data_IF_431682757083
#
_entry.id   IF_431682757083
#
_cell.length_a   1.000
_cell.length_b   1.000
_cell.length_c   1.000
_cell.angle_alpha   90.00
_cell.angle_beta   90.00
_cell.angle_gamma   90.00
#
_symmetry.space_group_name_H-M   'P 1'
#
loop_
_entity.id
_entity.type
_entity.pdbx_description
1 polymer ?
#
# COMPACT_ATOMS: atom_id res chain seq x y z
N UNK A 1 -31.16 -34.58 -7.32
CA UNK A 1 -30.90 -34.31 -6.07
C UNK A 1 -29.94 -35.59 -5.67
N UNK A 2 -29.67 -36.82 -5.43
CA UNK A 2 -28.82 -38.01 -5.52
C UNK A 2 -27.80 -37.72 -6.61
N UNK A 3 -27.80 -37.40 -8.07
CA UNK A 3 -26.29 -37.00 -8.30
C UNK A 3 -25.46 -35.91 -7.85
N UNK A 4 -25.72 -34.60 -7.84
CA UNK A 4 -25.57 -33.47 -6.84
C UNK A 4 -24.84 -34.36 -5.44
N UNK A 5 -25.48 -34.92 -4.99
CA UNK A 5 -24.77 -35.92 -3.46
C UNK A 5 -23.98 -37.01 -4.00
N UNK A 6 -23.96 -37.25 -5.17
CA UNK A 6 -22.77 -38.28 -5.46
C UNK A 6 -21.61 -37.64 -6.03
N UNK A 7 -21.78 -36.48 -6.47
CA UNK A 7 -20.44 -35.73 -6.60
C UNK A 7 -19.69 -35.07 -5.38
N UNK A 8 -20.86 -34.80 -4.45
CA UNK A 8 -19.83 -34.22 -3.44
C UNK A 8 -19.33 -34.89 -2.65
N UNK A 9 -20.22 -35.82 -2.62
CA UNK A 9 -19.17 -37.64 -2.04
C UNK A 9 -18.00 -37.81 -2.39
N UNK A 10 -18.05 -38.36 -3.83
CA UNK A 10 -17.27 -38.28 -4.88
C UNK A 10 -15.74 -37.13 -4.73
N UNK A 11 -16.24 -35.82 -4.20
CA UNK A 11 -15.23 -34.66 -3.95
C UNK A 11 -15.07 -34.86 -2.72
N UNK A 12 -15.45 -35.55 -2.35
CA UNK A 12 -15.16 -35.40 -0.54
C UNK A 12 -14.12 -36.67 -0.28
N UNK A 13 -14.36 -37.56 -0.98
CA UNK A 13 -13.16 -39.04 -1.23
C UNK A 13 -12.33 -38.81 -1.98
N UNK A 14 -11.92 -37.46 -3.04
CA UNK A 14 -10.80 -37.39 -3.70
C UNK A 14 -10.30 -37.04 -2.91
N UNK A 15 -10.70 -35.96 -1.81
CA UNK A 15 -9.96 -34.99 -0.85
C UNK A 15 -9.23 -35.78 0.18
N UNK A 16 -9.71 -36.58 0.38
CA UNK A 16 -9.41 -37.75 1.40
C UNK A 16 -8.07 -38.26 0.99
N UNK A 17 -8.82 -39.08 0.01
CA UNK A 17 -7.39 -39.74 -0.89
C UNK A 17 -6.43 -38.99 -1.14
N UNK A 18 -6.37 -37.65 -1.78
CA UNK A 18 -5.48 -36.83 -2.14
C UNK A 18 -4.53 -36.02 -0.56
N UNK A 19 -5.28 -36.48 0.55
CA UNK A 19 -4.98 -36.17 1.99
C UNK A 19 -3.97 -36.97 2.62
N UNK A 20 -4.67 -38.40 2.63
CA UNK A 20 -4.18 -39.71 2.09
C UNK A 20 -2.49 -39.98 2.22
N UNK A 21 -2.99 -39.26 0.57
CA UNK A 21 -1.39 -39.45 -0.50
C UNK A 21 -0.53 -38.63 0.33
N UNK A 22 -0.56 -37.20 0.67
CA UNK A 22 -0.13 -36.50 1.16
C UNK A 22 0.83 -36.87 2.47
N UNK A 23 0.02 -37.43 3.55
CA UNK A 23 0.52 -37.55 4.79
C UNK A 23 1.59 -39.14 4.66
N UNK A 24 0.95 -40.15 3.63
CA UNK A 24 2.07 -40.82 3.27
C UNK A 24 3.20 -40.34 2.56
N UNK A 25 3.32 -39.40 1.86
CA UNK A 25 4.73 -38.82 1.19
C UNK A 25 5.39 -38.02 2.24
N UNK A 26 4.53 -37.41 2.66
CA UNK A 26 5.28 -36.52 3.80
C UNK A 26 6.08 -37.00 5.09
N UNK A 27 5.99 -38.20 5.53
CA UNK A 27 6.01 -39.08 6.89
C UNK A 27 7.63 -39.17 6.05
N UNK A 28 8.17 -39.37 5.02
CA UNK A 28 9.81 -39.62 4.49
C UNK A 28 10.53 -38.40 4.74
N UNK A 29 9.99 -37.17 4.91
CA UNK A 29 10.94 -35.97 4.56
C UNK A 29 12.04 -35.99 3.31
N UNK A 30 11.89 -36.67 1.91
CA UNK A 30 12.74 -36.84 0.99
C UNK A 30 11.47 -36.50 -0.19
N UNK A 31 11.34 -35.31 -0.58
CA UNK A 31 10.25 -35.09 -1.91
C UNK A 31 11.92 -35.81 -3.01
N UNK A 32 11.60 -36.68 -3.55
CA UNK A 32 12.40 -37.20 -4.61
C UNK A 32 12.56 -36.04 -5.88
N UNK A 33 13.12 -35.53 -6.30
CA UNK A 33 13.18 -34.73 -7.51
C UNK A 33 12.36 -35.13 -8.34
N UNK A 34 11.32 -34.12 -8.84
CA UNK A 34 10.41 -34.14 -10.39
C UNK A 34 11.83 -34.24 -11.52
N UNK A 35 12.28 -35.82 -10.88
CA UNK A 35 12.80 -36.50 -12.18
C UNK A 35 12.56 -36.45 -13.51
N UNK A 36 13.55 -35.47 -14.34
CA UNK A 36 12.68 -34.72 -16.27
C UNK A 36 12.81 -33.46 -15.82
N UNK A 37 12.16 -32.59 -14.71
CA UNK A 37 12.00 -31.24 -14.64
C UNK A 37 12.70 -30.72 -14.21
N UNK A 38 14.03 -30.85 -13.56
CA UNK A 38 15.21 -30.36 -13.06
C UNK A 38 14.13 -28.95 -11.52
N UNK A 39 13.34 -29.81 -10.69
CA UNK A 39 13.30 -29.36 -9.83
C UNK A 39 13.27 -30.46 -8.35
N UNK A 40 13.35 -29.83 -7.25
CA UNK A 40 13.77 -29.81 -6.08
C UNK A 40 12.68 -29.41 -5.23
N UNK A 41 11.95 -30.15 -4.11
CA UNK A 41 11.58 -29.18 -3.23
C UNK A 41 11.75 -29.64 -1.80
N UNK A 42 11.93 -28.54 -1.40
CA UNK A 42 12.66 -28.66 0.41
C UNK A 42 11.27 -28.64 1.24
N UNK A 43 11.70 -27.68 2.24
CA UNK A 43 10.97 -27.02 3.12
C UNK A 43 9.53 -26.48 2.74
N UNK A 44 8.70 -26.91 3.80
CA UNK A 44 7.12 -25.55 3.60
C UNK A 44 7.76 -24.41 4.35
N UNK A 45 7.26 -23.44 3.34
CA UNK A 45 7.16 -22.22 3.58
C UNK A 45 6.60 -21.21 3.72
N UNK A 46 5.07 -21.70 3.05
CA UNK A 46 3.81 -21.25 4.08
C UNK A 46 2.93 -22.22 3.37
N UNK A 47 1.26 -21.81 3.84
CA UNK A 47 0.56 -22.56 3.67
C UNK A 47 -0.53 -21.15 3.24
N UNK A 48 -1.42 -21.34 2.27
CA UNK A 48 -2.43 -20.49 1.76
C UNK A 48 -3.59 -21.14 2.14
N UNK A 49 -5.14 -20.44 1.93
CA UNK A 49 -6.08 -20.74 1.86
C UNK A 49 -6.40 -22.37 0.94
N UNK A 50 -7.40 -23.18 1.24
CA UNK A 50 -7.81 -24.19 0.45
C UNK A 50 -6.60 -24.80 0.07
N UNK A 51 -5.81 -25.71 0.66
CA UNK A 51 -4.94 -26.71 -0.12
C UNK A 51 -3.63 -26.03 -0.70
N UNK A 52 -3.40 -24.35 -1.24
CA UNK A 52 -2.41 -23.80 -1.31
C UNK A 52 -1.22 -23.88 -0.50
N UNK A 53 -0.21 -24.97 -1.05
CA UNK A 53 1.24 -24.91 0.14
C UNK A 53 2.35 -24.41 -0.71
N UNK A 54 3.01 -23.64 -0.25
CA UNK A 54 4.33 -23.14 -0.48
C UNK A 54 5.45 -23.73 -0.02
N UNK A 55 6.46 -24.41 -0.54
CA UNK A 55 7.67 -24.64 -0.61
C UNK A 55 8.80 -23.88 -1.04
N UNK A 56 9.92 -23.78 0.02
CA UNK A 56 11.71 -23.75 -0.43
C UNK A 56 11.71 -24.61 -1.64
N UNK A 57 12.36 -24.40 -3.17
CA UNK A 57 13.06 -25.14 -3.41
C UNK A 57 14.45 -24.92 -4.27
N UNK A 58 14.53 -25.83 -5.42
CA UNK A 58 15.18 -25.18 -6.31
C UNK A 58 15.04 -26.08 -7.98
N UNK A 59 15.12 -24.85 -8.93
CA UNK A 59 14.85 -25.41 -10.26
C UNK A 59 16.11 -24.48 -11.51
N UNK A 60 16.45 -25.92 -11.98
CA UNK A 60 17.57 -25.88 -12.88
C UNK A 60 18.81 -25.24 -11.67
N UNK A 61 19.09 -25.57 -10.25
CA UNK A 61 20.12 -25.21 -9.52
C UNK A 61 19.79 -23.35 -9.48
N UNK A 62 18.65 -22.65 -8.93
CA UNK A 62 18.36 -21.89 -8.86
C UNK A 62 17.66 -21.71 -7.59
N UNK A 63 17.47 -21.15 -6.69
CA UNK A 63 16.48 -21.30 -5.47
C UNK A 63 15.49 -20.52 -6.26
N UNK A 64 13.83 -21.39 -6.02
CA UNK A 64 12.86 -20.69 -6.52
C UNK A 64 11.99 -21.07 -5.24
N UNK A 65 10.76 -20.49 -5.38
CA UNK A 65 9.27 -20.79 -4.84
C UNK A 65 8.83 -22.01 -5.23
N UNK A 66 8.03 -22.54 -4.71
CA UNK A 66 7.21 -24.11 -5.34
C UNK A 66 5.90 -24.01 -4.82
N UNK A 67 5.11 -23.57 -5.64
CA UNK A 67 3.61 -23.31 -4.94
C UNK A 67 2.88 -24.57 -5.75
N UNK A 68 2.63 -25.05 -4.71
CA UNK A 68 1.13 -26.27 -5.39
C UNK A 68 0.02 -26.00 -4.71
N UNK A 69 -1.41 -26.43 -5.36
CA UNK A 69 -2.57 -26.83 -5.49
C UNK A 69 -3.44 -27.82 -5.74
N UNK A 70 -4.27 -27.96 -5.18
CA UNK A 70 -5.36 -29.16 -5.73
C UNK A 70 -5.58 -29.33 -7.02
N UNK A 71 -5.63 -30.66 -8.13
CA UNK A 71 -5.92 -30.88 -9.39
C UNK A 71 -7.16 -30.08 -9.05
N UNK A 72 -8.20 -30.03 -10.36
CA UNK A 72 -9.57 -29.71 -10.15
C UNK A 72 -10.51 -28.24 -9.22
N UNK A 73 -9.28 -27.53 -8.30
CA UNK A 73 -9.27 -26.49 -7.73
C UNK A 73 -9.10 -25.02 -8.55
N UNK A 74 -8.33 -25.37 -9.56
CA UNK A 74 -7.76 -24.00 -10.30
C UNK A 74 -7.82 -24.34 -11.53
N UNK A 75 -8.70 -23.82 -12.63
CA UNK A 75 -8.46 -23.50 -13.96
C UNK A 75 -6.88 -22.53 -14.27
N UNK A 76 -6.25 -23.59 -14.40
CA UNK A 76 -4.96 -22.71 -14.40
C UNK A 76 -5.09 -22.36 -15.80
N UNK A 77 -5.45 -22.29 -16.55
CA UNK A 77 -5.46 -22.41 -18.28
C UNK A 77 -5.55 -20.73 -18.46
N UNK A 78 -6.42 -19.77 -17.79
CA UNK A 78 -6.68 -18.70 -18.00
C UNK A 78 -5.65 -17.73 -17.04
N UNK A 79 -6.37 -18.07 -15.96
CA UNK A 79 -5.67 -16.48 -14.98
C UNK A 79 -3.94 -16.99 -14.67
N UNK A 80 -3.13 -18.65 -14.40
CA UNK A 80 -2.10 -18.46 -14.64
C UNK A 80 -1.04 -17.90 -15.98
N UNK A 81 -1.60 -18.26 -16.90
CA UNK A 81 -1.17 -17.89 -18.51
C UNK A 81 -1.45 -16.56 -18.18
N UNK A 82 -2.17 -16.16 -17.99
CA UNK A 82 -1.51 -14.17 -18.13
C UNK A 82 -0.13 -13.96 -17.44
N UNK A 83 -0.16 -14.53 -16.33
CA UNK A 83 1.25 -14.19 -15.41
C UNK A 83 2.70 -14.34 -16.29
N UNK A 84 2.62 -15.91 -17.11
CA UNK A 84 3.77 -16.53 -18.01
C UNK A 84 3.56 -15.72 -19.14
N UNK A 85 2.86 -15.10 -19.85
CA UNK A 85 2.92 -14.13 -21.17
C UNK A 85 3.89 -12.99 -20.77
N UNK A 86 3.22 -12.06 -19.32
CA UNK A 86 3.75 -11.12 -19.24
C UNK A 86 5.23 -10.55 -19.19
N UNK A 87 5.27 -9.82 -19.68
CA UNK A 87 7.03 -9.29 -20.17
C UNK A 87 7.58 -8.95 -18.56
N UNK A 88 8.76 -9.52 -18.27
CA UNK A 88 9.44 -9.41 -16.87
C UNK A 88 9.15 -7.76 -16.40
N UNK A 89 8.32 -7.99 -14.73
CA UNK A 89 8.87 -6.18 -14.73
C UNK A 89 9.30 -6.17 -13.04
N UNK A 90 10.03 -5.83 -12.65
CA UNK A 90 10.53 -6.03 -11.28
C UNK A 90 10.20 -5.92 -10.11
N UNK A 91 8.66 -5.38 -9.97
CA UNK A 91 7.73 -5.65 -9.04
C UNK A 91 6.54 -6.25 -9.45
N UNK A 92 7.01 -7.66 -10.01
CA UNK A 92 5.84 -8.62 -10.30
C UNK A 92 6.40 -9.92 -10.37
N UNK A 93 6.59 -10.92 -9.20
CA UNK A 93 7.08 -12.35 -9.28
C UNK A 93 7.07 -12.99 -10.84
N UNK A 94 8.39 -13.63 -11.05
CA UNK A 94 8.48 -13.99 -12.38
C UNK A 94 8.31 -15.45 -12.34
N UNK A 95 7.12 -15.51 -12.93
CA UNK A 95 6.89 -17.39 -12.86
C UNK A 95 8.23 -18.23 -14.18
N UNK A 96 8.30 -19.00 -13.10
CA UNK A 96 9.57 -20.17 -14.14
C UNK A 96 9.09 -20.88 -15.40
N UNK A 97 7.66 -21.57 -14.35
CA UNK A 97 7.25 -22.96 -14.60
C UNK A 97 5.95 -23.30 -14.44
N UNK A 98 4.65 -23.41 -14.70
CA UNK A 98 3.99 -24.23 -14.54
C UNK A 98 3.89 -25.92 -14.98
N UNK A 99 3.00 -26.74 -13.93
CA UNK A 99 2.83 -28.14 -14.15
C UNK A 99 1.28 -28.01 -13.47
N UNK A 100 0.46 -28.66 -14.70
CA UNK A 100 -0.88 -28.91 -14.24
C UNK A 100 -1.17 -29.67 -13.54
N UNK A 101 -0.57 -30.57 -13.91
CA UNK A 101 -0.85 -31.76 -13.20
C UNK A 101 0.48 -32.89 -13.37
N UNK A 102 0.50 -32.94 -11.19
CA UNK A 102 1.78 -34.08 -11.34
C UNK A 102 1.38 -34.89 -10.20
N UNK A 103 1.17 -35.97 -10.04
CA UNK A 103 0.84 -36.62 -8.80
C UNK A 103 -0.65 -36.15 -7.73
N UNK A 104 -1.63 -35.63 -8.81
CA UNK A 104 -3.39 -35.06 -8.47
C UNK A 104 -2.52 -33.59 -7.71
N UNK A 105 -1.78 -33.05 -8.09
CA UNK A 105 -1.42 -31.68 -7.78
C UNK A 105 -1.00 -30.44 -8.90
N UNK A 106 -1.32 -28.97 -9.34
CA UNK A 106 -0.59 -28.42 -9.83
C UNK A 106 0.56 -27.61 -9.05
N UNK A 107 1.73 -27.55 -9.90
CA UNK A 107 2.87 -26.50 -9.88
C UNK A 107 3.02 -25.89 -10.57
N UNK A 108 3.29 -24.33 -9.15
CA UNK A 108 4.03 -23.13 -9.59
C UNK A 108 5.22 -23.01 -9.13
N UNK A 109 6.38 -23.09 -10.35
CA UNK A 109 7.44 -22.63 -9.78
C UNK A 109 7.65 -20.74 -10.42
N UNK A 110 8.14 -20.11 -9.30
CA UNK A 110 8.24 -18.95 -9.32
C UNK A 110 9.53 -18.51 -8.59
N UNK A 111 9.77 -17.11 -8.52
CA UNK A 111 10.61 -16.64 -8.11
C UNK A 111 10.65 -16.52 -7.01
N UNK A 112 11.67 -16.65 -5.98
CA UNK A 112 11.77 -17.34 -4.25
C UNK A 112 11.78 -14.88 -4.03
N UNK A 113 10.94 -15.14 -2.77
CA UNK A 113 10.93 -14.04 -1.96
C UNK A 113 11.23 -14.86 -0.65
N UNK A 114 11.40 -13.27 -0.11
CA UNK A 114 11.71 -13.47 1.68
C UNK A 114 10.38 -13.53 2.91
N UNK A 115 9.31 -12.89 2.42
CA UNK A 115 8.07 -13.25 2.68
C UNK A 115 6.80 -11.95 2.49
N UNK A 116 5.97 -12.45 3.19
CA UNK A 116 4.93 -11.46 2.49
C UNK A 116 4.98 -9.95 3.04
N UNK A 117 4.05 -8.92 3.07
CA UNK A 117 3.83 -8.00 3.30
C UNK A 117 3.14 -8.30 4.50
N UNK A 118 2.08 -9.16 4.81
CA UNK A 118 2.02 -9.57 6.24
C UNK A 118 1.97 -9.82 6.67
N UNK A 119 2.75 -11.04 6.70
CA UNK A 119 4.25 -10.96 7.55
C UNK A 119 4.94 -10.21 8.09
N UNK A 120 5.73 -9.34 7.37
CA UNK A 120 6.61 -7.80 7.73
C UNK A 120 5.59 -7.09 8.79
N UNK A 121 4.18 -6.74 8.22
CA UNK A 121 3.26 -5.72 9.28
C UNK A 121 3.09 -6.39 10.46
N UNK A 122 2.83 -7.51 10.59
CA UNK A 122 2.52 -8.61 12.00
C UNK A 122 3.69 -8.49 12.74
N UNK A 123 5.11 -8.64 12.12
CA UNK A 123 6.35 -8.15 12.94
C UNK A 123 6.82 -7.50 13.14
N UNK A 124 6.51 -5.99 12.97
CA UNK A 124 6.68 -4.94 13.11
C UNK A 124 5.82 -3.94 14.05
N UNK A 125 4.53 -5.23 14.44
CA UNK A 125 3.47 -4.62 14.88
C UNK A 125 4.10 -3.92 16.63
N UNK A 126 3.97 -2.92 16.99
CA UNK A 126 4.44 -2.65 18.41
C UNK A 126 4.39 -3.61 19.36
N UNK A 127 2.85 -4.09 19.77
CA UNK A 127 2.06 -4.66 20.54
C UNK A 127 2.44 -6.34 19.91
N UNK A 128 2.86 -6.95 19.14
CA UNK A 128 3.19 -8.32 18.67
C UNK A 128 4.63 -8.66 20.04
N UNK A 129 4.40 -9.48 20.79
CA UNK A 129 5.56 -10.17 21.93
C UNK A 129 5.35 -11.81 21.25
N UNK A 130 4.33 -12.56 20.40
CA UNK A 130 5.50 -13.84 20.05
C UNK A 130 5.24 -14.35 21.05
N UNK A 131 5.00 -14.64 21.90
CA UNK A 131 4.90 -15.51 23.76
C UNK A 131 4.46 -16.67 23.38
N UNK A 132 5.50 -17.97 23.37
CA UNK A 132 4.77 -19.50 22.90
C UNK A 132 3.81 -19.40 24.42
N UNK A 133 2.35 -19.89 24.38
CA UNK A 133 1.65 -20.91 25.55
C UNK A 133 1.81 -21.68 25.62
N UNK A 134 1.57 -22.34 27.20
CA UNK A 134 1.44 -23.68 27.28
C UNK A 134 -0.03 -24.10 26.46
N UNK A 135 0.03 -24.68 25.09
CA UNK A 135 -1.10 -25.52 24.72
C UNK A 135 -1.16 -25.19 23.15
N UNK A 136 0.35 -23.91 22.83
CA UNK A 136 0.21 -23.80 21.35
C UNK A 136 -0.03 -25.12 20.67
N UNK A 137 -0.56 -25.09 19.57
CA UNK A 137 -0.13 -25.86 18.62
C UNK A 137 0.85 -26.24 17.99
N UNK A 138 1.54 -27.34 17.23
CA UNK A 138 2.94 -27.04 16.73
C UNK A 138 3.07 -26.22 15.96
N UNK A 139 2.27 -25.95 14.61
CA UNK A 139 1.97 -24.94 13.48
C UNK A 139 2.09 -23.92 13.70
N UNK A 140 1.03 -23.01 15.28
CA UNK A 140 1.64 -21.87 15.93
C UNK A 140 2.73 -21.60 16.51
N UNK A 141 3.02 -22.57 17.20
CA UNK A 141 4.55 -22.54 17.31
C UNK A 141 5.60 -21.84 16.43
N UNK A 142 5.88 -23.15 15.38
CA UNK A 142 6.51 -22.89 14.39
C UNK A 142 6.54 -21.39 13.88
N UNK A 143 5.03 -20.67 13.16
CA UNK A 143 4.64 -19.91 13.05
C UNK A 143 5.49 -18.21 13.88
N UNK A 144 5.14 -18.68 14.94
CA UNK A 144 5.49 -17.31 15.86
C UNK A 144 6.98 -17.61 16.51
N UNK A 145 7.85 -18.60 16.14
CA UNK A 145 9.31 -18.21 15.87
C UNK A 145 9.61 -17.64 14.91
N UNK A 146 8.81 -18.14 13.46
CA UNK A 146 9.40 -17.17 12.23
C UNK A 146 9.27 -16.12 11.93
N UNK A 147 7.76 -15.63 12.60
CA UNK A 147 7.28 -13.79 13.31
C UNK A 147 8.69 -13.16 14.32
N UNK A 148 9.10 -14.18 14.89
CA UNK A 148 9.79 -13.37 16.12
C UNK A 148 11.08 -13.46 15.67
N UNK A 149 11.75 -14.22 14.60
CA UNK A 149 13.38 -14.06 13.88
C UNK A 149 13.04 -12.87 13.08
N UNK A 150 11.82 -13.07 11.86
CA UNK A 150 11.68 -12.15 11.36
C UNK A 150 11.37 -10.40 12.02
N UNK A 151 10.87 -10.04 13.36
CA UNK A 151 10.85 -8.91 13.78
C UNK A 151 12.77 -8.20 14.05
N UNK A 152 13.10 -9.32 14.59
CA UNK A 152 14.75 -9.05 14.94
C UNK A 152 15.37 -8.73 14.23
N UNK A 153 15.30 -9.30 12.98
CA UNK A 153 15.96 -9.04 11.58
C UNK A 153 15.39 -7.43 11.06
N UNK A 154 14.38 -7.29 11.05
CA UNK A 154 13.44 -6.27 10.71
C UNK A 154 13.38 -4.64 11.36
N UNK A 155 13.94 -5.07 13.14
CA UNK A 155 13.96 -3.92 14.11
C UNK A 155 14.01 -2.77 13.61
N UNK A 156 14.88 -2.38 12.37
CA UNK A 156 15.16 -0.91 12.11
C UNK A 156 14.23 -0.25 11.22
N UNK A 157 13.62 -1.18 10.10
CA UNK A 157 12.36 -1.11 9.61
C UNK A 157 11.30 -0.22 10.11
N UNK A 158 11.05 1.04 10.17
CA UNK A 158 9.82 1.62 10.79
C UNK A 158 8.85 2.10 9.53
N UNK A 159 7.73 1.65 9.16
CA UNK A 159 6.69 1.78 8.59
C UNK A 159 5.92 3.18 8.68
N UNK A 160 5.64 3.74 9.87
CA UNK A 160 5.40 4.96 10.22
C UNK A 160 6.31 5.86 10.99
N UNK A 161 6.52 6.98 10.33
CA UNK A 161 7.08 8.10 11.36
C UNK A 161 6.24 8.80 12.31
N UNK A 162 6.76 9.19 13.31
CA UNK A 162 6.07 10.12 14.62
C UNK A 162 5.19 10.98 14.00
N UNK A 163 4.54 11.58 13.06
CA UNK A 163 3.97 12.50 11.98
C UNK A 163 3.06 11.62 11.97
N UNK A 164 2.52 10.65 11.75
CA UNK A 164 1.45 10.24 10.99
C UNK A 164 1.90 9.70 9.71
N UNK A 165 3.41 10.28 8.90
CA UNK A 165 3.38 9.97 7.17
C UNK A 165 3.89 9.05 7.11
N UNK A 166 4.03 8.01 5.93
CA UNK A 166 4.62 6.90 5.83
C UNK A 166 6.03 7.44 5.59
N UNK A 167 6.52 5.89 6.18
CA UNK A 167 8.42 6.40 6.11
C UNK A 167 9.00 6.06 4.89
N UNK A 168 10.01 6.25 4.90
CA UNK A 168 10.50 6.09 3.50
C UNK A 168 10.49 4.57 3.09
N UNK A 169 10.57 3.23 3.49
CA UNK A 169 10.38 2.18 3.74
C UNK A 169 9.42 1.65 2.60
N UNK A 170 7.84 2.44 3.55
CA UNK A 170 6.73 1.90 3.73
C UNK A 170 6.12 2.72 2.22
N UNK A 171 6.73 3.84 2.10
CA UNK A 171 6.55 4.76 0.40
C UNK A 171 7.51 4.04 -0.67
N UNK A 172 8.26 3.45 -0.42
CA UNK A 172 8.90 2.51 -1.40
C UNK A 172 8.43 1.22 -2.07
N UNK A 173 7.93 0.57 -0.63
CA UNK A 173 7.19 -0.73 -0.79
C UNK A 173 6.03 -0.37 -1.35
N UNK A 174 5.45 0.69 -1.17
CA UNK A 174 3.71 1.35 -2.11
C UNK A 174 4.17 1.43 -3.05
N UNK A 175 5.21 2.63 -3.66
CA UNK A 175 5.04 2.26 -4.58
C UNK A 175 5.95 1.86 -5.76
N UNK A 176 6.37 0.47 -4.98
CA UNK A 176 6.66 -1.11 -5.52
C UNK A 176 5.40 -1.83 -6.02
N UNK A 177 4.14 -1.58 -4.92
CA UNK A 177 3.48 -2.29 -5.47
C UNK A 177 2.90 -1.29 -6.75
N UNK A 178 2.24 -0.19 -6.61
CA UNK A 178 1.90 0.86 -7.43
C UNK A 178 2.32 0.46 -8.71
N UNK A 179 3.42 0.22 -8.72
CA UNK A 179 4.53 0.29 -10.19
C UNK A 179 4.02 -1.07 -10.88
N UNK A 180 3.91 -2.43 -9.83
CA UNK A 180 3.96 -3.78 -10.38
C UNK A 180 2.36 -3.62 -11.04
N UNK A 181 1.04 -3.06 -10.48
CA UNK A 181 -0.42 -2.45 -10.71
C UNK A 181 -0.26 -1.70 -11.88
N UNK A 182 0.60 -0.70 -12.02
CA UNK A 182 0.55 -0.12 -13.53
C UNK A 182 0.76 -1.40 -14.60
N UNK A 183 2.04 -1.75 -14.62
CA UNK A 183 2.57 -2.95 -15.21
C UNK A 183 1.12 -3.61 -15.90
N UNK A 184 0.61 -4.36 -15.05
CA UNK A 184 -0.82 -5.13 -15.12
C UNK A 184 -1.54 -4.34 -16.16
N UNK A 185 -2.19 -3.13 -15.60
CA UNK A 185 -3.05 -2.10 -16.18
C UNK A 185 -3.00 -1.42 -17.48
N UNK A 186 -1.26 -1.63 -17.34
CA UNK A 186 -1.02 -1.10 -18.81
C UNK A 186 -0.87 -2.53 -19.99
N UNK A 187 -0.99 -3.49 -19.24
CA UNK A 187 -1.01 -4.97 -20.19
C UNK A 187 -2.51 -4.82 -20.52
N UNK A 188 -3.38 -4.23 -20.20
CA UNK A 188 -4.61 -4.62 -20.30
C UNK A 188 -5.22 -5.83 -19.65
N UNK A 189 -4.77 -6.17 -18.24
CA UNK A 189 -5.10 -7.06 -17.16
C UNK A 189 -5.01 -6.53 -15.83
N UNK A 190 -6.17 -6.79 -14.88
CA UNK A 190 -5.90 -6.89 -13.46
C UNK A 190 -5.57 -7.54 -12.74
N UNK A 191 -5.35 -7.21 -11.51
CA UNK A 191 -4.58 -7.97 -10.70
C UNK A 191 -5.37 -8.66 -9.97
N UNK A 192 -6.27 -8.27 -9.47
CA UNK A 192 -8.14 -8.83 -9.29
C UNK A 192 -7.74 -9.77 -7.77
N UNK A 193 -6.78 -9.94 -6.92
CA UNK A 193 -6.60 -10.20 -6.27
C UNK A 193 -5.28 -9.32 -5.01
N UNK A 194 -5.69 -8.11 -4.94
CA UNK A 194 -4.62 -7.74 -4.17
C UNK A 194 -4.50 -7.67 -3.18
N UNK A 195 -4.06 -8.41 -1.79
CA UNK A 195 -3.98 -8.22 -0.63
C UNK A 195 -2.64 -8.29 0.32
N UNK A 196 -2.23 -8.54 1.44
CA UNK A 196 -1.15 -8.21 1.96
C UNK A 196 -0.16 -9.53 2.06
N UNK A 197 -0.74 -10.77 1.68
CA UNK A 197 -0.24 -11.95 1.43
C UNK A 197 -0.21 -12.05 0.16
N UNK A 198 -0.18 -11.72 -1.06
CA UNK A 198 0.20 -11.19 -2.65
C UNK A 198 1.06 -10.07 -2.86
N UNK A 199 1.35 -9.21 -1.73
CA UNK A 199 2.68 -8.37 -1.93
C UNK A 199 3.89 -9.56 -1.29
N UNK A 200 4.79 -9.82 -2.14
CA UNK A 200 6.04 -10.48 -1.25
C UNK A 200 7.42 -9.45 -1.31
N UNK A 201 7.78 -9.24 -0.11
CA UNK A 201 9.05 -8.99 0.24
C UNK A 201 10.23 -9.45 -0.58
N UNK A 202 11.46 -8.79 -0.86
CA UNK A 202 12.98 -9.15 -1.21
C UNK A 202 13.32 -7.74 -0.36
N UNK A 203 14.45 -8.57 0.81
CA UNK A 203 14.81 -7.74 0.39
C UNK A 203 16.50 -7.75 -0.09
N UNK A 204 16.41 -6.95 -0.82
CA UNK A 204 18.06 -6.21 -1.41
C UNK A 204 19.01 -6.30 -1.53
N UNK A 205 19.22 -5.55 0.28
CA UNK A 205 20.64 -5.77 0.88
C UNK A 205 20.23 -5.23 2.12
N UNK A 206 21.22 -4.95 3.57
CA UNK A 206 20.55 -4.76 4.34
C UNK A 206 19.80 -4.10 4.72
N UNK A 207 20.01 -3.29 4.19
CA UNK A 207 18.91 -1.64 4.12
C UNK A 207 18.08 -0.98 3.27
N UNK A 208 17.50 -1.96 2.06
CA UNK A 208 16.52 -1.92 1.43
C UNK A 208 15.35 -3.03 1.35
N UNK A 209 14.28 -2.92 1.47
CA UNK A 209 12.77 -3.60 0.71
C UNK A 209 12.55 -3.33 -0.44
N UNK A 210 12.15 -4.25 -1.49
CA UNK A 210 11.42 -4.07 -2.25
C UNK A 210 10.03 -5.11 -2.33
N UNK A 211 9.40 -4.63 -2.86
CA UNK A 211 7.80 -5.16 -2.98
C UNK A 211 7.53 -5.62 -4.77
N UNK A 212 6.84 -7.05 -4.47
CA UNK A 212 6.87 -7.36 -6.01
C UNK A 212 5.26 -8.17 -5.70
N UNK A 213 4.16 -7.97 -6.84
CA UNK A 213 3.35 -8.91 -6.97
C UNK A 213 3.18 -10.13 -7.28
N UNK A 214 2.22 -11.24 -6.58
CA UNK A 214 2.36 -12.52 -6.64
C UNK A 214 0.55 -12.62 -7.24
N UNK A 215 0.27 -13.87 -7.59
CA UNK A 215 -1.20 -14.41 -7.86
C UNK A 215 -2.17 -13.97 -8.46
N UNK A 216 -1.86 -12.63 -9.38
CA UNK A 216 -2.73 -11.94 -9.95
C UNK A 216 -3.62 -12.76 -11.19
N UNK A 217 -4.61 -13.07 -11.08
CA UNK A 217 -5.83 -13.48 -11.74
C UNK A 217 -6.38 -15.01 -11.62
N UNK A 218 -5.36 -15.93 -10.65
CA UNK A 218 -5.71 -16.82 -9.78
C UNK A 218 -6.85 -16.83 -9.10
N UNK A 219 -6.58 -16.24 -8.36
CA UNK A 219 -7.52 -16.41 -7.01
C UNK A 219 -9.05 -15.08 -7.55
N UNK A 220 -8.82 -14.54 -7.91
CA UNK A 220 -9.44 -13.63 -8.45
C UNK A 220 -10.49 -14.32 -9.73
N UNK A 221 -10.39 -15.04 -10.24
CA UNK A 221 -10.97 -16.02 -11.28
C UNK A 221 -11.55 -17.33 -10.60
N UNK A 222 -10.94 -17.83 -9.79
CA UNK A 222 -11.55 -18.85 -8.66
C UNK A 222 -13.23 -18.35 -7.82
N UNK A 223 -12.35 -17.04 -6.97
CA UNK A 223 -13.53 -16.37 -6.46
C UNK A 223 -14.32 -16.02 -7.00
N UNK A 224 -14.28 -15.67 -8.51
CA UNK A 224 -15.02 -15.67 -9.94
C UNK A 224 -16.23 -16.75 -9.69
N UNK A 225 -15.78 -17.16 -10.02
CA UNK A 225 -16.27 -18.92 -10.59
C UNK A 225 -17.04 -19.36 -9.68
N UNK A 226 -16.94 -18.97 -7.81
CA UNK A 226 -17.73 -19.49 -7.19
C UNK A 226 -16.61 -20.73 -6.23
N UNK A 227 -15.33 -21.35 -6.55
CA UNK A 227 -14.89 -22.48 -6.41
C UNK A 227 -13.55 -21.99 -5.18
N UNK A 228 -13.10 -21.12 -4.70
CA UNK A 228 -12.92 -20.41 -3.49
C UNK A 228 -14.07 -20.02 -2.30
N UNK A 229 -13.93 -19.99 -1.24
CA UNK A 229 -14.64 -19.36 -0.53
C UNK A 229 -13.25 -18.15 0.13
N UNK A 230 -13.58 -17.03 -0.43
CA UNK A 230 -13.53 -15.83 0.55
C UNK A 230 -14.50 -14.46 0.60
N UNK A 231 -14.52 -14.37 1.97
CA UNK A 231 -15.24 -12.60 1.80
C UNK A 231 -15.30 -11.77 0.61
N UNK A 232 -16.13 -11.19 0.34
CA UNK A 232 -15.96 -9.59 -0.15
C UNK A 232 -15.64 -9.37 -2.10
N UNK A 233 -14.52 -10.36 -2.28
CA UNK A 233 -14.34 -9.98 -3.65
C UNK A 233 -15.64 -10.35 -4.69
N UNK A 234 -16.80 -11.42 -3.96
CA UNK A 234 -17.44 -11.59 -4.52
C UNK A 234 -18.99 -10.55 -4.67
N UNK A 235 -18.92 -9.48 -3.61
CA UNK A 235 -20.05 -8.66 -3.62
C UNK A 235 -19.24 -7.51 -3.83
N UNK A 236 -18.11 -7.05 -4.12
CA UNK A 236 -17.66 -5.86 -4.66
C UNK A 236 -17.81 -6.10 -6.41
N UNK A 237 -17.84 -7.24 -6.66
CA UNK A 237 -17.98 -7.53 -8.23
C UNK A 237 -19.72 -7.93 -8.69
N UNK A 238 -20.18 -8.16 -7.55
CA UNK A 238 -21.18 -8.44 -7.79
C UNK A 238 -21.39 -10.43 -9.15
N UNK A 239 -20.29 -10.71 -8.93
CA UNK A 239 -20.15 -11.95 -10.57
C UNK A 239 -19.71 -10.92 -11.09
N UNK A 240 -19.24 -9.51 -11.51
CA UNK A 240 -18.86 -9.01 -12.81
C UNK A 240 -17.18 -9.29 -12.42
N UNK A 241 -16.71 -9.49 -13.41
CA UNK A 241 -15.50 -9.12 -14.10
C UNK A 241 -14.27 -8.27 -12.97
N UNK A 242 -13.37 -8.28 -12.23
CA UNK A 242 -11.99 -7.74 -11.52
C UNK A 242 -11.68 -6.00 -12.77
N UNK A 243 -11.55 -5.48 -12.25
CA UNK A 243 -11.54 -4.11 -12.97
C UNK A 243 -10.27 -3.16 -12.62
N UNK A 244 -9.62 -2.44 -13.16
CA UNK A 244 -8.45 -1.91 -12.17
C UNK A 244 -8.99 -0.73 -11.14
N UNK A 245 -10.44 -0.23 -11.11
CA UNK A 245 -10.64 0.33 -10.14
C UNK A 245 -10.71 -0.34 -8.73
N UNK A 246 -11.23 -1.75 -9.00
CA UNK A 246 -11.02 -2.37 -7.75
C UNK A 246 -9.49 -3.02 -7.29
N UNK A 247 -8.85 -3.20 -8.18
CA UNK A 247 -7.15 -2.87 -7.41
C UNK A 247 -6.83 -1.49 -7.26
N UNK A 248 -7.80 -0.54 -7.79
CA UNK A 248 -7.45 0.56 -6.88
C UNK A 248 -7.92 1.13 -5.27
N UNK A 249 -8.94 0.17 -5.39
CA UNK A 249 -9.88 0.10 -4.44
C UNK A 249 -8.79 -0.97 -2.82
N UNK A 250 -8.29 -1.99 -3.57
CA UNK A 250 -7.64 -3.17 -2.51
C UNK A 250 -6.44 -2.35 -2.43
N UNK A 251 -5.53 -1.77 -3.02
CA UNK A 251 -4.78 -0.94 -2.57
C UNK A 251 -4.45 0.30 -1.95
N UNK A 252 -5.96 1.29 -1.46
CA UNK A 252 -6.61 1.93 -0.25
C UNK A 252 -6.78 0.90 1.09
N UNK A 253 -7.19 -0.27 0.71
CA UNK A 253 -7.70 -1.24 2.09
C UNK A 253 -6.22 -1.33 2.34
N UNK A 254 -4.65 -2.02 1.42
CA UNK A 254 -3.73 -2.48 1.60
C UNK A 254 -2.49 -0.88 2.76
N UNK A 255 -3.04 0.47 2.13
CA UNK A 255 -2.50 1.40 3.08
C UNK A 255 -3.17 1.63 4.30
N UNK A 256 -4.87 1.32 4.31
CA UNK A 256 -4.87 0.85 6.09
C UNK A 256 -4.95 -0.12 6.85
N UNK A 257 -4.53 -1.08 5.98
CA UNK A 257 -3.94 -2.25 6.59
C UNK A 257 -2.19 -1.95 7.42
N UNK A 258 -1.98 -1.64 6.52
CA UNK A 258 -0.82 -0.85 7.26
C UNK A 258 -0.92 0.45 8.71
N UNK A 259 -2.07 0.98 8.07
CA UNK A 259 -1.97 2.40 9.06
C UNK A 259 -2.42 1.65 10.85
N UNK A 260 -2.86 0.54 10.36
CA UNK A 260 -3.66 -0.03 11.54
C UNK A 260 -3.00 -1.32 12.12
N UNK A 261 -1.36 -1.68 11.68
CA UNK A 261 -0.28 -2.41 12.33
C UNK A 261 -0.76 -4.02 11.85
N UNK A 262 -1.68 -3.58 11.06
CA UNK A 262 -2.21 -5.46 10.81
C UNK A 262 -3.69 -5.58 11.18
N UNK A 263 -3.78 -5.02 12.31
CA UNK A 263 -4.97 -5.06 13.26
C UNK A 263 -6.42 -4.98 12.57
N UNK A 264 -6.60 -4.19 10.77
CA UNK A 264 -7.52 -4.28 10.34
C UNK A 264 -7.87 -5.28 9.77
N UNK A 265 -9.44 -5.52 9.89
CA UNK A 265 -9.78 -7.38 9.24
C UNK A 265 -9.66 -6.89 7.76
N UNK A 266 -8.68 -6.91 6.62
CA UNK A 266 -8.62 -6.41 5.62
C UNK A 266 -9.75 -7.22 4.51
N UNK A 267 -10.05 -8.53 4.76
CA UNK A 267 -11.41 -9.24 4.55
C UNK A 267 -12.87 -8.62 4.91
N UNK A 268 -12.97 -8.29 6.38
CA UNK A 268 -14.23 -7.77 6.52
C UNK A 268 -14.62 -6.30 6.23
N UNK A 269 -14.92 -6.29 4.94
CA UNK A 269 -16.53 -5.69 4.38
C UNK A 269 -17.42 -5.24 5.40
N UNK A 270 -18.05 -4.53 5.56
CA UNK A 270 -19.27 -4.09 6.00
C UNK A 270 -20.43 -4.02 5.05
N UNK A 271 -21.54 -5.00 4.75
CA UNK A 271 -22.14 -4.43 4.05
C UNK A 271 -23.13 -2.82 4.06
N UNK A 272 -22.61 -2.32 3.04
CA UNK A 272 -23.27 -0.81 2.74
C UNK A 272 -25.05 -1.18 3.02
N UNK A 273 -26.06 -1.53 4.10
CA UNK A 273 -26.92 -1.12 4.23
C UNK A 273 -27.34 0.39 3.80
N UNK A 274 -27.96 1.00 2.68
CA UNK A 274 -28.36 2.03 1.99
C UNK A 274 -28.56 3.23 3.03
N UNK A 275 -28.60 3.35 4.21
CA UNK A 275 -28.56 4.66 4.95
C UNK A 275 -28.13 4.42 6.25
N UNK A 276 -27.58 3.53 6.54
CA UNK A 276 -27.11 3.92 8.10
C UNK A 276 -25.10 3.92 8.19
N UNK A 277 -24.43 4.07 7.13
CA UNK A 277 -23.22 3.35 7.45
C UNK A 277 -22.16 4.41 6.58
N UNK A 278 -22.55 5.28 5.58
CA UNK A 278 -21.68 6.41 5.23
C UNK A 278 -21.05 6.86 5.76
N UNK A 279 -20.91 6.99 6.75
CA UNK A 279 -20.15 7.69 7.96
C UNK A 279 -19.32 6.74 9.04
N UNK A 280 -19.50 5.24 8.99
CA UNK A 280 -18.57 5.13 9.96
C UNK A 280 -16.71 4.50 9.43
N UNK A 281 -16.67 4.25 8.14
CA UNK A 281 -15.38 3.81 7.45
C UNK A 281 -14.75 5.19 7.27
N UNK A 282 -15.75 6.71 7.27
CA UNK A 282 -14.56 7.95 7.17
C UNK A 282 -14.27 8.52 8.23
N UNK A 283 -15.20 7.42 9.56
CA UNK A 283 -15.21 8.46 10.74
C UNK A 283 -13.81 7.60 11.56
N UNK A 284 -13.79 6.17 11.24
CA UNK A 284 -12.76 5.72 11.49
C UNK A 284 -11.31 5.82 10.71
N UNK A 285 -11.22 6.25 9.47
CA UNK A 285 -9.90 6.77 8.96
C UNK A 285 -9.71 8.21 9.95
N UNK A 286 -10.38 9.21 10.41
CA UNK A 286 -10.60 10.60 10.75
C UNK A 286 -9.36 10.34 12.39
N UNK A 287 -9.82 9.26 12.85
CA UNK A 287 -9.36 8.73 14.51
C UNK A 287 -7.50 7.97 14.19
N UNK A 288 -7.87 7.62 13.15
CA UNK A 288 -6.21 7.70 12.13
C UNK A 288 -5.64 8.35 13.23
N UNK A 289 -3.70 8.18 13.54
CA UNK A 289 -3.06 9.15 13.61
C UNK A 289 -2.01 9.45 12.35
N UNK A 290 -2.84 9.67 11.62
CA UNK A 290 -2.05 9.73 9.93
C UNK A 290 -1.78 11.86 9.32
N UNK A 291 -1.16 11.54 8.81
CA UNK A 291 -1.20 12.94 8.02
C UNK A 291 -1.94 12.99 7.00
N UNK A 292 -2.91 14.39 6.62
CA UNK A 292 -3.56 14.47 6.51
C UNK A 292 -3.92 14.08 4.69
N UNK A 293 -3.10 14.13 4.18
CA UNK A 293 -2.53 14.11 2.73
C UNK A 293 -2.66 12.16 2.36
N UNK A 294 -2.40 11.86 3.31
CA UNK A 294 -2.48 10.23 2.99
C UNK A 294 -4.13 9.44 3.60
N UNK A 295 -4.79 10.53 4.64
CA UNK A 295 -6.25 10.10 4.60
C UNK A 295 -6.98 10.43 3.50
N UNK A 296 -6.86 11.80 3.10
CA UNK A 296 -8.10 12.16 1.50
C UNK A 296 -7.33 11.17 0.82
N UNK A 297 -5.97 10.56 0.21
CA UNK A 297 -5.55 9.44 -0.44
C UNK A 297 -6.46 8.56 -0.06
N UNK A 298 -6.20 7.50 1.35
CA UNK A 298 -7.09 6.77 1.29
C UNK A 298 -8.77 6.82 1.21
N UNK A 299 -9.28 7.77 1.34
CA UNK A 299 -10.40 8.18 1.52
C UNK A 299 -10.96 8.35 -0.35
N UNK A 300 -10.37 8.96 -1.35
CA UNK A 300 -10.68 8.36 -2.64
C UNK A 300 -10.15 7.38 -3.17
N UNK A 301 -9.01 6.44 -2.45
CA UNK A 301 -9.12 5.19 -3.25
C UNK A 301 -10.33 4.50 -2.86
N UNK A 302 -10.84 4.56 -1.41
CA UNK A 302 -11.89 3.83 -0.74
C UNK A 302 -12.99 4.47 -1.56
N UNK A 303 -13.46 5.19 -2.77
CA UNK A 303 -14.74 5.69 -3.11
C UNK A 303 -15.59 4.43 -3.41
N UNK A 304 -16.66 4.89 -3.29
CA UNK A 304 -17.85 3.98 -3.06
C UNK A 304 -18.29 3.60 -4.76
N UNK A 305 -17.85 4.70 -5.51
CA UNK A 305 -18.00 5.11 -7.06
C UNK A 305 -16.54 4.73 -7.59
N UNK A 306 -16.22 3.74 -8.66
CA UNK A 306 -15.27 2.97 -9.34
C UNK A 306 -14.33 4.12 -10.02
N UNK A 307 -15.23 4.53 -11.06
CA UNK A 307 -15.08 5.84 -11.37
C UNK A 307 -14.42 7.00 -10.82
N UNK A 308 -14.66 7.67 -9.78
CA UNK A 308 -14.44 8.51 -8.72
C UNK A 308 -12.99 8.30 -8.04
N UNK A 309 -12.26 6.52 -8.36
CA UNK A 309 -11.40 6.69 -7.52
C UNK A 309 -9.93 6.92 -7.89
N UNK A 310 -8.49 7.21 -8.18
CA UNK A 310 -7.68 8.15 -8.68
C UNK A 310 -7.13 6.94 -9.44
N UNK A 311 -6.04 7.11 -10.44
CA UNK A 311 -5.52 6.00 -11.16
C UNK A 311 -4.46 5.45 -10.73
N UNK A 312 -3.34 4.92 -11.54
CA UNK A 312 -2.32 4.37 -10.43
C UNK A 312 -0.89 5.85 -10.72
N UNK A 313 -1.43 5.75 -12.29
CA UNK A 313 -0.39 7.96 -12.21
C UNK A 313 -0.87 8.54 -11.30
N UNK A 314 -2.08 8.84 -10.98
CA UNK A 314 -2.11 9.82 -10.09
C UNK A 314 -1.78 9.34 -8.07
N UNK A 315 -1.88 8.10 -8.07
CA UNK A 315 -1.62 7.56 -6.78
C UNK A 315 0.29 7.95 -6.63
N UNK A 316 1.03 7.69 -7.89
CA UNK A 316 2.17 8.15 -7.69
C UNK A 316 2.76 9.19 -7.79
N UNK A 317 1.68 10.56 -8.30
CA UNK A 317 2.45 11.71 -7.84
C UNK A 317 1.79 12.70 -6.68
N UNK A 318 1.32 11.80 -5.95
CA UNK A 318 -0.03 12.30 -4.67
C UNK A 318 1.19 12.77 -3.50
N UNK A 319 0.73 13.61 -3.03
CA UNK A 319 1.21 14.20 -1.94
C UNK A 319 1.28 13.35 -0.69
N UNK A 320 0.83 12.44 -0.61
CA UNK A 320 0.82 11.47 0.17
C UNK A 320 2.20 10.46 -0.57
N UNK A 321 2.97 10.41 -1.18
CA UNK A 321 4.03 9.59 -1.42
C UNK A 321 5.37 10.99 -1.71
N UNK A 322 5.07 12.05 -1.89
CA UNK A 322 6.04 12.84 -1.62
C UNK A 322 6.92 12.94 -0.56
N UNK A 323 8.30 13.46 -1.05
CA UNK A 323 9.35 13.62 0.63
C UNK A 323 8.98 14.57 1.32
N UNK A 324 9.12 14.74 2.63
CA UNK A 324 9.39 16.10 2.85
C UNK A 324 10.05 17.31 2.53
N UNK A 325 11.18 17.02 1.71
CA UNK A 325 11.35 17.84 0.72
C UNK A 325 10.77 18.27 -0.56
N UNK A 326 10.17 17.33 -1.13
CA UNK A 326 9.59 17.73 -2.40
C UNK A 326 8.13 18.21 -1.69
N UNK A 327 7.41 18.46 -0.29
CA UNK A 327 6.54 18.77 0.35
C UNK A 327 7.06 20.31 0.31
N UNK A 328 7.82 20.86 0.61
CA UNK A 328 8.88 21.89 1.05
C UNK A 328 8.75 22.48 -0.06
N UNK A 329 9.44 22.22 -1.26
CA UNK A 329 9.82 22.02 -2.73
C UNK A 329 8.69 23.07 -3.02
N UNK A 330 7.43 22.24 -3.56
CA UNK A 330 5.91 22.39 -3.74
C UNK A 330 5.58 23.81 -3.06
N UNK A 331 5.66 23.70 -1.68
CA UNK A 331 4.93 25.02 -1.38
C UNK A 331 5.45 26.10 -1.31
N UNK A 332 6.63 26.40 -1.80
CA UNK A 332 8.01 26.87 -2.04
C UNK A 332 7.74 28.20 -3.60
N UNK A 333 7.90 26.62 -4.65
CA UNK A 333 6.96 27.15 -5.53
C UNK A 333 5.88 27.70 -6.33
N UNK A 334 4.75 27.13 -5.35
CA UNK A 334 2.97 27.59 -4.90
C UNK A 334 3.46 29.06 -5.11
N UNK A 335 4.31 29.56 -3.80
CA UNK A 335 4.25 30.95 -3.48
C UNK A 335 4.55 31.70 -4.28
N UNK A 336 5.55 31.73 -5.08
CA UNK A 336 6.33 31.95 -5.96
C UNK A 336 5.42 32.29 -6.76
N UNK A 337 4.74 31.65 -7.74
CA UNK A 337 3.58 31.94 -8.35
C UNK A 337 2.40 32.70 -7.85
N UNK A 338 2.20 32.58 -6.77
CA UNK A 338 1.09 33.04 -6.17
C UNK A 338 1.84 34.93 -6.15
N UNK A 339 2.77 34.88 -5.75
CA UNK A 339 3.64 36.25 -5.37
C UNK A 339 3.42 36.82 -7.51
N UNK A 340 3.36 36.25 -8.19
CA UNK A 340 3.77 36.42 -9.65
C UNK A 340 2.57 37.27 -10.12
N UNK A 341 1.07 36.36 -9.55
CA UNK A 341 -0.53 36.22 -10.09
C UNK A 341 -0.39 37.92 -8.94
N UNK A 342 0.07 37.89 -8.27
CA UNK A 342 -0.34 39.17 -7.73
C UNK A 342 -0.02 40.93 -8.16
N UNK A 343 1.23 40.68 -8.77
CA UNK A 343 1.69 41.62 -9.81
C UNK A 343 0.87 41.30 -10.68
N UNK A 344 0.88 40.39 -11.47
CA UNK A 344 0.54 40.27 -13.14
C UNK A 344 -1.15 40.02 -13.39
N UNK A 345 -1.94 39.51 -12.46
CA UNK A 345 -3.09 39.43 -12.66
C UNK A 345 -3.81 39.28 -11.11
N UNK A 346 -4.06 40.73 -10.54
CA UNK A 346 -4.21 40.55 -8.97
C UNK A 346 -5.67 40.31 -8.89
N UNK A 347 -6.80 39.70 -9.88
CA UNK A 347 -8.14 39.63 -9.87
C UNK A 347 -8.22 37.96 -10.09
N UNK A 348 -7.51 37.41 -9.84
CA UNK A 348 -6.84 35.66 -10.58
C UNK A 348 -7.53 35.11 -9.46
N UNK A 349 -8.41 34.02 -10.01
CA UNK A 349 -9.21 33.14 -8.82
C UNK A 349 -8.54 32.23 -8.18
N UNK A 350 -7.11 32.45 -7.98
CA UNK A 350 -6.10 31.66 -7.26
C UNK A 350 -6.05 32.45 -6.29
N UNK A 351 -6.07 33.81 -6.42
CA UNK A 351 -5.74 34.83 -5.41
C UNK A 351 -7.01 34.94 -4.38
N UNK A 352 -8.27 34.75 -4.81
CA UNK A 352 -9.66 35.20 -4.54
C UNK A 352 -9.45 34.01 -3.31
N UNK A 353 -9.30 32.88 -3.69
CA UNK A 353 -9.87 31.50 -3.21
C UNK A 353 -8.73 31.57 -1.82
N UNK A 354 -7.25 31.82 -1.95
CA UNK A 354 -6.58 32.14 -0.69
C UNK A 354 -7.15 33.05 0.30
N UNK A 355 -7.60 33.84 -0.04
CA UNK A 355 -8.33 35.16 0.52
C UNK A 355 -9.57 34.35 1.18
N UNK A 356 -10.33 34.43 0.67
CA UNK A 356 -11.78 33.50 1.04
C UNK A 356 -11.83 32.26 1.96
N UNK A 357 -11.06 31.48 1.18
CA UNK A 357 -10.93 30.26 1.79
C UNK A 357 -9.94 29.75 2.67
N UNK A 358 -9.30 31.11 3.35
CA UNK A 358 -8.27 31.03 4.68
C UNK A 358 -8.83 30.06 5.46
N UNK A 359 -9.78 30.04 6.17
CA UNK A 359 -10.45 28.89 7.24
C UNK A 359 -9.33 28.04 6.93
N UNK A 360 -9.68 27.11 6.00
CA UNK A 360 -9.38 25.82 5.80
C UNK A 360 -7.67 25.98 6.00
N UNK A 361 -6.75 26.37 6.08
CA UNK A 361 -5.71 26.54 5.86
C UNK A 361 -4.75 26.67 7.35
N UNK A 362 -5.51 27.38 8.23
CA UNK A 362 -5.20 27.52 9.62
C UNK A 362 -6.76 27.53 10.23
N UNK A 363 -6.52 27.32 11.70
CA UNK A 363 -7.76 27.41 12.16
C UNK A 363 -8.05 28.74 12.58
N UNK A 364 -9.08 29.07 12.46
CA UNK A 364 -10.11 30.35 12.33
C UNK A 364 -10.79 30.79 14.05
N UNK A 365 -10.43 29.97 14.58
CA UNK A 365 -10.56 30.38 16.02
C UNK A 365 -9.59 31.49 16.57
N UNK A 366 -8.62 30.86 16.10
CA UNK A 366 -7.55 31.96 16.52
C UNK A 366 -7.38 33.82 16.53
N UNK A 367 -7.39 34.10 17.55
CA UNK A 367 -7.83 35.91 17.63
C UNK A 367 -6.83 36.07 17.08
N UNK A 368 -5.45 35.91 17.10
CA UNK A 368 -4.46 36.56 16.22
C UNK A 368 -4.04 36.04 14.89
N UNK A 369 -4.83 35.20 14.18
CA UNK A 369 -4.45 34.13 13.12
C UNK A 369 -3.43 33.10 13.05
N UNK A 370 -3.20 33.16 12.32
CA UNK A 370 -2.07 31.76 12.00
C UNK A 370 -0.54 32.27 13.00
N UNK A 371 -0.80 33.28 13.29
CA UNK A 371 0.61 33.44 14.41
C UNK A 371 -0.35 32.51 15.77
N UNK A 372 -0.73 32.45 15.74
CA UNK A 372 -1.21 31.39 17.27
C UNK A 372 -0.86 30.09 17.57
N UNK A 373 -0.70 29.59 16.25
CA UNK A 373 -0.36 27.95 15.77
C UNK A 373 0.97 28.48 16.03
N UNK A 374 1.72 29.20 15.58
CA UNK A 374 3.53 29.40 16.35
C UNK A 374 3.93 29.94 17.57
N UNK A 375 4.81 28.96 18.54
CA UNK A 375 4.97 29.77 19.73
C UNK A 375 6.16 30.96 19.57
N UNK A 376 6.26 31.84 20.49
CA UNK A 376 6.83 33.38 20.31
C UNK A 376 8.54 32.94 20.54
N UNK A 377 9.04 32.05 20.31
CA UNK A 377 10.32 31.42 20.42
C UNK A 377 10.47 31.61 18.80
N UNK A 378 9.38 30.82 18.23
CA UNK A 378 9.71 30.44 16.97
C UNK A 378 9.52 31.48 15.64
N UNK A 379 8.62 32.45 16.02
CA UNK A 379 8.34 33.96 15.48
C UNK A 379 9.98 35.00 15.30
N UNK A 380 10.28 34.97 16.31
CA UNK A 380 11.77 35.73 16.17
C UNK A 380 12.76 34.83 15.45
N UNK A 381 12.75 33.55 15.09
CA UNK A 381 13.88 32.83 13.85
C UNK A 381 13.35 32.95 13.03
N UNK A 382 11.24 32.94 12.49
CA UNK A 382 11.00 32.97 11.63
C UNK A 382 10.43 34.11 10.81
N UNK A 383 10.43 34.89 11.78
CA UNK A 383 10.45 36.80 10.77
C UNK A 383 11.55 37.41 10.96
N UNK A 384 11.61 37.14 9.61
CA UNK A 384 12.70 38.00 8.76
C UNK A 384 12.47 39.86 9.45
N UNK A 385 12.88 39.96 10.63
CA UNK A 385 13.28 41.80 10.77
C UNK A 385 12.57 42.63 9.81
N UNK A 386 12.41 42.53 8.42
CA UNK A 386 12.13 43.52 7.40
C UNK A 386 11.03 43.23 6.85
N UNK A 387 10.37 41.88 7.38
CA UNK A 387 8.79 41.79 6.72
C UNK A 387 7.83 41.36 7.45
N UNK A 388 6.50 42.53 7.69
CA UNK A 388 5.87 42.32 8.14
C UNK A 388 4.64 41.38 7.70
N UNK A 389 4.25 40.33 8.48
CA UNK A 389 3.41 39.23 8.18
C UNK A 389 1.89 39.75 8.60
N UNK A 390 1.01 39.51 7.69
CA UNK A 390 -0.70 39.56 8.07
C UNK A 390 -0.96 38.60 8.48
N UNK A 391 -1.08 38.22 9.86
CA UNK A 391 -1.33 36.66 10.10
C UNK A 391 -2.93 36.28 10.28
N UNK A 392 -3.62 36.81 9.43
CA UNK A 392 -5.29 36.61 8.93
C UNK A 392 -5.16 36.26 7.40
N UNK A 393 -3.78 36.29 6.95
CA UNK A 393 -3.90 35.92 5.42
C UNK A 393 -2.83 34.54 5.00
N UNK A 394 -3.62 33.34 4.24
CA UNK A 394 -2.95 32.65 3.95
C UNK A 394 -1.93 32.75 3.22
N UNK A 395 -1.90 33.67 2.26
CA UNK A 395 -0.80 34.54 1.08
C UNK A 395 0.37 34.55 2.18
N UNK A 396 0.10 35.04 2.73
CA UNK A 396 1.53 35.60 3.90
C UNK A 396 2.02 34.20 5.04
N UNK A 397 1.22 33.59 5.63
CA UNK A 397 1.56 32.04 5.80
C UNK A 397 2.65 31.36 4.78
N UNK A 398 2.14 31.13 3.66
CA UNK A 398 3.22 30.52 2.83
C UNK A 398 4.13 31.39 2.40
N UNK A 399 4.48 33.09 2.46
CA UNK A 399 5.31 33.63 2.41
C UNK A 399 6.40 33.39 3.36
N UNK A 400 5.74 33.20 4.63
CA UNK A 400 6.77 32.77 5.83
C UNK A 400 7.50 31.23 5.71
N UNK A 401 6.43 29.91 4.99
CA UNK A 401 6.90 28.50 4.90
C UNK A 401 8.27 28.62 4.30
N UNK A 402 7.94 29.76 2.63
CA UNK A 402 8.79 29.83 1.59
C UNK A 402 10.07 30.74 2.49
N UNK A 403 10.07 31.35 2.93
CA UNK A 403 11.06 32.20 3.93
C UNK A 403 11.64 31.20 4.48
N UNK A 404 11.63 30.51 5.58
CA UNK A 404 11.47 29.44 6.55
C UNK A 404 12.35 28.77 5.29
N UNK A 405 11.80 28.50 4.73
CA UNK A 405 12.55 26.49 3.50
C UNK A 405 14.11 27.50 2.79
N UNK A 406 14.23 28.72 2.33
CA UNK A 406 14.86 29.29 2.13
C UNK A 406 16.51 29.79 3.11
N UNK A 407 16.32 29.84 4.61
CA UNK A 407 16.82 30.25 5.01
C UNK A 407 16.68 28.76 6.08
N UNK A 408 16.29 27.84 5.44
CA UNK A 408 16.29 26.41 6.83
C UNK A 408 17.60 26.09 7.44
N UNK A 409 18.57 26.07 6.88
CA UNK A 409 19.89 25.74 7.87
C UNK A 409 19.48 26.61 8.85
N UNK A 410 19.82 28.16 9.02
CA UNK A 410 19.35 29.07 10.16
C UNK A 410 18.32 28.54 11.00
N UNK A 411 16.77 28.41 9.93
CA UNK A 411 16.05 28.06 11.07
C UNK A 411 15.63 26.94 11.93
N UNK A 412 16.34 25.76 10.78
CA UNK A 412 16.53 24.30 11.32
C UNK A 412 17.16 24.58 13.18
N UNK A 413 18.41 25.16 13.24
CA UNK A 413 19.13 25.11 14.01
C UNK A 413 18.32 25.94 15.66
N UNK A 414 17.51 26.57 14.91
CA UNK A 414 16.65 27.12 16.17
C UNK A 414 15.62 26.30 16.72
N UNK A 415 14.85 25.30 15.98
CA UNK A 415 13.90 24.34 16.02
C UNK A 415 14.31 23.33 17.16
N UNK A 416 13.07 22.56 17.81
CA UNK A 416 13.70 21.88 18.59
C UNK A 416 14.28 20.80 18.09
N UNK A 417 15.25 19.99 18.94
CA UNK A 417 16.53 18.88 18.60
C UNK A 417 15.63 17.87 17.98
N UNK A 418 15.81 17.63 16.73
CA UNK A 418 15.66 16.57 15.93
C UNK A 418 14.01 16.78 15.18
N UNK A 419 13.65 17.81 15.28
CA UNK A 419 12.44 18.50 14.21
C UNK A 419 12.72 19.19 13.01
N UNK A 420 12.39 18.41 12.01
CA UNK A 420 12.47 18.85 10.85
C UNK A 420 11.80 20.35 10.36
N UNK A 421 12.15 20.99 9.50
CA UNK A 421 11.35 22.26 9.20
C UNK A 421 9.77 21.80 8.84
N UNK A 422 10.10 20.74 8.12
CA UNK A 422 8.35 20.08 7.42
C UNK A 422 7.92 19.87 8.56
N UNK A 423 8.12 18.91 9.55
CA UNK A 423 7.17 18.71 10.41
C UNK A 423 7.10 19.66 11.22
N UNK A 424 7.41 20.78 11.80
CA UNK A 424 6.95 22.23 12.20
C UNK A 424 6.22 22.49 11.60
N UNK A 425 6.07 22.81 9.99
CA UNK A 425 5.01 23.37 10.10
C UNK A 425 3.67 22.73 9.44
N UNK A 426 3.82 21.05 9.22
CA UNK A 426 2.67 20.05 9.41
C UNK A 426 1.97 19.79 10.77
N UNK A 427 2.66 19.85 11.94
CA UNK A 427 1.99 19.47 12.98
C UNK A 427 1.31 21.00 13.16
N UNK A 428 1.95 22.22 12.76
CA UNK A 428 0.88 23.44 13.16
C UNK A 428 -0.28 23.70 12.25
N UNK A 429 -0.04 23.30 10.96
CA UNK A 429 -0.94 23.54 9.65
C UNK A 429 -1.36 22.55 9.15
N UNK A 430 -2.01 21.27 9.64
CA UNK A 430 -1.77 20.15 8.97
C UNK A 430 -2.78 20.02 7.58
N UNK A 431 -3.37 21.10 7.09
CA UNK A 431 -4.52 20.72 6.14
C UNK A 431 -3.22 21.99 5.03
N UNK A 432 -2.20 23.15 5.07
CA UNK A 432 -1.27 23.84 4.24
C UNK A 432 -1.09 23.12 3.10
N UNK A 433 -0.84 22.22 3.12
CA UNK A 433 -0.24 21.47 1.79
C UNK A 433 -1.51 20.65 0.78
N UNK A 434 -2.19 20.36 1.16
CA UNK A 434 -3.42 19.43 0.77
C UNK A 434 -4.37 20.90 0.31
N UNK A 435 -4.23 21.97 0.89
CA UNK A 435 -5.40 23.39 0.61
C UNK A 435 -4.31 23.95 -0.57
N UNK A 436 -3.20 24.17 -0.53
CA UNK A 436 -2.25 24.59 -1.39
C UNK A 436 -2.52 23.60 -2.41
N UNK A 437 -1.62 22.42 -2.62
CA UNK A 437 -2.17 21.35 -3.96
C UNK A 437 -3.86 21.64 -4.43
N UNK A 438 -4.36 21.20 -3.91
CA UNK A 438 -6.00 21.46 -4.47
C UNK A 438 -6.15 22.54 -5.38
N UNK A 439 -5.54 23.87 -4.44
CA UNK A 439 -5.67 25.12 -5.46
C UNK A 439 -4.85 25.10 -6.85
N UNK A 440 -3.49 24.95 -6.69
CA UNK A 440 -2.55 24.24 -8.04
C UNK A 440 -3.44 23.24 -8.87
N UNK A 441 -3.51 22.18 -8.32
CA UNK A 441 -4.02 21.32 -9.16
C UNK A 441 -5.31 21.87 -10.17
N UNK A 442 -6.26 22.50 -9.57
CA UNK A 442 -7.59 22.67 -10.24
C UNK A 442 -7.24 24.06 -10.78
N UNK A 443 -6.26 25.54 -10.72
CA UNK A 443 -5.90 26.61 -11.45
C UNK A 443 -4.72 26.53 -11.98
N UNK A 444 -3.90 25.85 -11.72
CA UNK A 444 -2.22 26.11 -12.03
C UNK A 444 -1.48 25.04 -13.05
N UNK A 445 -2.22 24.28 -13.44
CA UNK A 445 -1.44 22.17 -13.89
C UNK A 445 -0.63 22.68 -15.18
N UNK A 446 -0.75 24.22 -15.79
CA UNK A 446 -0.43 24.23 -16.94
C UNK A 446 0.78 25.33 -16.81
N UNK A 447 0.65 25.49 -15.36
CA UNK A 447 2.21 26.68 -15.20
C UNK A 447 3.51 25.60 -15.40
N UNK A 448 4.26 26.08 -16.21
CA UNK A 448 5.54 25.30 -16.33
C UNK A 448 6.15 24.78 -15.05
N UNK A 449 6.42 25.46 -13.97
CA UNK A 449 7.17 25.52 -12.98
C UNK A 449 6.38 24.06 -12.04
N UNK A 450 5.08 24.56 -11.96
CA UNK A 450 4.46 23.53 -11.07
C UNK A 450 4.44 21.47 -11.93
N UNK A 451 4.51 21.67 -13.12
CA UNK A 451 4.30 20.94 -13.76
C UNK A 451 5.15 19.29 -13.11
N UNK A 452 6.31 19.41 -12.59
CA UNK A 452 7.09 18.22 -12.26
C UNK A 452 5.95 17.65 -10.76
N UNK A 453 5.55 18.65 -10.25
CA UNK A 453 4.51 18.07 -9.30
C UNK A 453 3.09 17.28 -9.52
N UNK A 454 2.90 17.42 -10.89
CA UNK A 454 1.05 17.04 -11.70
C UNK A 454 1.79 15.71 -12.24
N UNK A 455 3.01 15.78 -12.91
CA UNK A 455 3.81 14.65 -13.72
C UNK A 455 4.97 13.79 -13.35
N UNK A 456 4.77 12.55 -13.48
CA UNK A 456 5.93 11.71 -13.60
C UNK A 456 6.83 11.60 -14.60
N UNK A 457 8.16 11.95 -14.28
CA UNK A 457 8.91 11.87 -15.37
C UNK A 457 8.68 10.53 -15.61
N UNK A 458 8.70 10.38 -16.84
CA UNK A 458 9.55 8.88 -17.71
C UNK A 458 10.88 8.32 -17.58
N UNK A 459 11.24 8.46 -16.09
CA UNK A 459 12.68 7.54 -16.26
C UNK A 459 12.61 6.39 -16.59
#
# INVERSE_FOLDING_TARGET
MEERKLELIVQDVATIMRQIMLEKDIHFGVFTPIEGLHIEVHEEIGKGHNGITVYEGEYKGNPVAVKTFPCGHVDVEEGTVNFIHMRPHRNVVSIHKVIQSYRGYGLIVQERCDFSLQNLIVALRPSSDFDMMPGDAPAVVVHKKKLSSLKDRMRKFELWTANGHPSQTLLKLMEDVALGLDHFHKSGRVHGDLRPENVLIVKEDHERLSAKLSDAGITGYQTWMGNLAPGRAKQLLHGQSPTPETDMFCFGRLLLFCAYDGQHQFDAFRDPDENTKKNSENHDIEKLDLNVEVKLLIKRLLNPLPQSRPTISDVLIDPAFWSPSTRMDFLSEFFAIVQKLRGDDPQSMVLTILSTKKHNFFDVTWKEGWKSGIEDRYLAILADANVHYNFQSAEHLLRMVRNAWAHRQEVSAGLEPGESLETFFTKRFPNLLMESYQVAFNYLQRYRYLGKFFTRDKR
#
